data_IF_722390732504
#
_entry.id   IF_722390732504
#
_cell.length_a   1.000
_cell.length_b   1.000
_cell.length_c   1.000
_cell.angle_alpha   90.00
_cell.angle_beta   90.00
_cell.angle_gamma   90.00
#
_symmetry.space_group_name_H-M   'P 1'
#
loop_
_entity.id
_entity.type
_entity.pdbx_description
1 polymer ?
#
# COMPACT_ATOMS: atom_id res chain seq x y z
N UNK A 1 -70.73 34.53 49.21
CA UNK A 1 -71.03 35.43 47.91
C UNK A 1 -70.16 36.51 47.34
N UNK A 2 -70.73 35.93 46.04
CA UNK A 2 -70.57 36.74 44.60
C UNK A 2 -70.01 38.36 44.29
N UNK A 3 -69.25 38.37 43.33
CA UNK A 3 -68.97 39.55 42.52
C UNK A 3 -67.65 39.99 42.34
N UNK A 4 -66.58 40.04 41.67
CA UNK A 4 -66.30 40.82 40.59
C UNK A 4 -65.83 41.71 40.45
N UNK A 5 -64.62 42.04 39.35
CA UNK A 5 -64.78 43.17 38.48
C UNK A 5 -63.07 42.90 37.58
N UNK A 6 -63.28 42.78 36.27
CA UNK A 6 -62.71 43.36 35.62
C UNK A 6 -62.92 44.34 34.70
N UNK A 7 -62.44 45.73 34.64
CA UNK A 7 -61.08 45.76 33.21
C UNK A 7 -60.07 46.83 32.94
N UNK A 8 -59.48 46.64 31.77
CA UNK A 8 -58.71 47.96 31.80
C UNK A 8 -57.81 47.52 30.45
N UNK A 9 -58.33 47.94 28.97
CA UNK A 9 -57.35 48.27 28.12
C UNK A 9 -55.82 48.01 27.86
N UNK A 10 -56.06 47.62 26.69
CA UNK A 10 -55.75 47.99 25.23
C UNK A 10 -55.11 49.12 25.12
N UNK A 11 -54.32 48.72 23.86
CA UNK A 11 -53.52 49.18 22.71
C UNK A 11 -53.05 48.31 21.41
N UNK A 12 -53.82 48.84 20.44
CA UNK A 12 -53.68 48.07 19.12
C UNK A 12 -52.33 48.45 18.22
N UNK A 13 -51.79 47.89 17.47
CA UNK A 13 -51.43 48.38 15.72
C UNK A 13 -50.94 47.09 15.59
N UNK A 14 -50.94 46.38 14.47
CA UNK A 14 -51.75 46.24 12.85
C UNK A 14 -50.19 46.72 12.24
N UNK A 15 -49.50 46.30 11.13
CA UNK A 15 -50.22 45.40 10.28
C UNK A 15 -48.78 44.58 9.30
N UNK A 16 -49.63 43.46 8.76
CA UNK A 16 -49.81 42.71 7.20
C UNK A 16 -47.90 42.98 6.76
N UNK A 17 -47.83 41.92 5.73
CA UNK A 17 -48.26 41.11 5.23
C UNK A 17 -47.81 39.76 4.46
N UNK A 18 -48.94 38.83 3.90
CA UNK A 18 -48.12 37.56 3.07
C UNK A 18 -47.29 37.78 2.02
N UNK A 19 -47.07 37.34 1.16
CA UNK A 19 -47.40 36.35 0.08
C UNK A 19 -46.29 35.45 -0.16
N UNK A 20 -46.54 33.73 -0.24
CA UNK A 20 -46.71 32.83 -1.25
C UNK A 20 -46.22 32.15 -2.35
N UNK A 21 -46.40 30.66 -2.21
CA UNK A 21 -45.44 29.41 -3.06
C UNK A 21 -44.53 29.58 -3.95
N UNK A 22 -43.73 29.07 -3.68
CA UNK A 22 -43.34 28.47 -5.34
C UNK A 22 -41.97 27.08 -4.64
N UNK A 23 -42.68 25.68 -4.78
CA UNK A 23 -42.13 24.51 -4.62
C UNK A 23 -41.28 24.68 -6.03
N UNK A 24 -40.02 23.95 -5.72
CA UNK A 24 -39.38 23.26 -6.86
C UNK A 24 -38.36 22.02 -6.47
N UNK A 25 -39.06 20.80 -6.65
CA UNK A 25 -37.81 19.73 -7.13
C UNK A 25 -37.10 19.56 -5.71
N UNK A 26 -37.55 18.22 -5.33
CA UNK A 26 -36.79 17.11 -4.85
C UNK A 26 -35.84 16.65 -5.90
N UNK A 27 -34.21 16.98 -6.15
CA UNK A 27 -33.45 16.54 -6.83
C UNK A 27 -32.48 15.83 -5.93
N UNK A 28 -32.20 14.70 -4.84
CA UNK A 28 -31.23 14.05 -5.00
C UNK A 28 -30.12 14.17 -4.97
N UNK A 29 -29.32 14.94 -4.71
CA UNK A 29 -27.95 14.73 -4.95
C UNK A 29 -26.87 14.25 -4.07
N UNK A 30 -26.88 13.00 -4.55
CA UNK A 30 -26.22 11.75 -3.87
C UNK A 30 -24.59 12.45 -4.10
N UNK A 31 -24.57 12.82 -2.40
CA UNK A 31 -22.84 12.88 -2.34
C UNK A 31 -22.78 11.43 -2.30
N UNK A 32 -22.05 10.78 -3.44
CA UNK A 32 -21.13 9.77 -3.78
C UNK A 32 -20.13 10.35 -3.14
N UNK A 33 -19.44 10.68 -2.13
CA UNK A 33 -18.43 10.55 -2.04
C UNK A 33 -17.87 9.04 -0.85
N UNK A 34 -16.92 8.97 -2.67
CA UNK A 34 -16.26 7.57 -2.79
C UNK A 34 -16.06 7.09 -0.81
N UNK A 35 -17.01 5.79 -0.91
CA UNK A 35 -16.92 5.11 0.52
C UNK A 35 -15.00 5.16 0.88
N UNK A 36 -14.68 5.57 1.92
CA UNK A 36 -13.50 5.94 2.23
C UNK A 36 -12.57 3.92 1.63
N UNK A 37 -11.89 4.59 0.74
CA UNK A 37 -10.99 3.17 0.53
C UNK A 37 -9.94 2.47 1.49
N UNK A 38 -10.32 1.16 1.89
CA UNK A 38 -9.49 0.84 3.37
C UNK A 38 -8.37 1.14 3.13
N UNK A 39 -7.78 1.97 3.73
CA UNK A 39 -5.99 1.62 3.75
C UNK A 39 -5.58 0.55 4.08
N UNK A 40 -5.44 -0.14 3.05
CA UNK A 40 -4.32 -1.31 3.87
C UNK A 40 -3.61 -1.59 4.64
N UNK A 41 -3.65 -1.49 5.91
CA UNK A 41 -2.00 -0.82 6.87
C UNK A 41 -1.59 -2.06 7.09
N UNK A 42 -0.45 -2.64 5.96
CA UNK A 42 0.63 -3.19 6.15
C UNK A 42 1.33 -3.40 7.71
N UNK A 43 1.02 -2.08 8.23
CA UNK A 43 2.34 -2.56 9.47
C UNK A 43 1.49 -2.44 10.65
N UNK A 44 -0.11 -2.50 10.60
CA UNK A 44 -0.59 -2.61 12.07
C UNK A 44 -1.20 -4.15 12.81
N UNK A 45 -0.21 -5.32 11.67
CA UNK A 45 -0.53 -6.61 11.96
C UNK A 45 0.37 -7.45 12.77
N UNK A 46 1.62 -6.93 12.99
CA UNK A 46 2.32 -7.92 13.60
C UNK A 46 2.65 -8.09 15.15
N UNK A 47 2.45 -7.28 16.05
CA UNK A 47 1.72 -7.79 17.39
C UNK A 47 0.90 -8.26 17.65
N UNK A 48 -0.42 -8.01 16.97
CA UNK A 48 -1.38 -8.90 17.05
C UNK A 48 -1.59 -10.02 16.57
N UNK A 49 -1.18 -10.18 15.79
CA UNK A 49 -0.13 -11.72 14.89
C UNK A 49 0.12 -12.21 15.69
N UNK A 50 1.31 -11.86 16.32
CA UNK A 50 2.25 -12.36 17.46
C UNK A 50 1.66 -13.30 18.68
N UNK A 51 0.14 -12.34 19.07
CA UNK A 51 0.01 -12.52 20.48
C UNK A 51 -0.95 -13.55 20.19
N UNK A 52 -1.68 -13.65 18.85
CA UNK A 52 -2.94 -14.81 18.28
C UNK A 52 -2.50 -15.87 18.00
N UNK A 53 -1.12 -16.01 17.29
CA UNK A 53 -0.71 -17.00 16.25
C UNK A 53 0.43 -18.02 17.57
N UNK A 54 1.34 -17.39 17.98
CA UNK A 54 2.27 -17.58 18.68
C UNK A 54 4.15 -17.12 17.84
N UNK A 55 3.48 -17.06 16.47
CA UNK A 55 4.26 -17.20 15.54
C UNK A 55 4.91 -15.52 15.31
N UNK A 56 6.51 -15.83 15.49
CA UNK A 56 7.20 -14.49 15.67
C UNK A 56 7.91 -14.55 14.10
N UNK A 57 7.75 -13.28 13.79
CA UNK A 57 8.62 -12.57 12.71
C UNK A 57 9.95 -12.40 13.00
N UNK A 58 11.37 -12.75 11.70
CA UNK A 58 12.41 -12.46 11.89
C UNK A 58 12.93 -11.36 11.24
N UNK A 59 13.71 -10.78 10.89
CA UNK A 59 14.49 -9.82 10.29
C UNK A 59 15.29 -10.88 9.30
N UNK A 60 15.43 -10.97 7.73
CA UNK A 60 16.06 -11.16 6.88
C UNK A 60 17.01 -9.92 6.37
N UNK A 61 18.23 -10.40 5.87
CA UNK A 61 18.70 -9.46 4.81
C UNK A 61 19.38 -10.15 3.37
N UNK A 62 18.68 -9.26 2.65
CA UNK A 62 19.58 -10.27 1.03
C UNK A 62 20.62 -9.61 0.76
N UNK A 63 21.47 -10.72 0.09
CA UNK A 63 22.96 -10.55 -0.61
C UNK A 63 22.85 -10.87 -1.98
N UNK A 64 23.23 -9.87 -2.68
CA UNK A 64 23.60 -10.46 -4.47
C UNK A 64 24.32 -11.30 -5.13
N UNK A 65 24.11 -11.97 -6.00
CA UNK A 65 25.17 -13.10 -7.00
C UNK A 65 24.98 -11.89 -8.00
N UNK A 66 25.41 -10.99 -8.79
CA UNK A 66 25.00 -10.40 -10.24
C UNK A 66 25.16 -11.63 -10.92
N UNK A 67 24.47 -11.85 -12.10
CA UNK A 67 24.63 -12.08 -13.41
C UNK A 67 24.55 -11.46 -14.69
N UNK A 68 25.02 -11.30 -15.66
CA UNK A 68 25.92 -10.61 -16.58
C UNK A 68 24.62 -10.73 -17.95
N UNK A 69 23.84 -11.75 -17.41
CA UNK A 69 22.48 -11.60 -18.55
C UNK A 69 21.60 -11.21 -18.24
N UNK A 70 21.22 -10.44 -17.00
CA UNK A 70 19.97 -9.94 -16.07
C UNK A 70 20.76 -8.77 -15.54
N UNK A 71 21.69 -7.93 -15.61
CA UNK A 71 22.11 -7.01 -15.18
C UNK A 71 22.10 -6.09 -15.99
N UNK A 72 22.90 -6.47 -17.29
CA UNK A 72 22.71 -5.47 -18.44
C UNK A 72 23.47 -4.49 -17.89
N UNK A 73 22.88 -2.94 -18.19
CA UNK A 73 23.09 -1.69 -17.55
C UNK A 73 22.74 -1.14 -16.68
N UNK A 74 21.83 -2.21 -15.70
CA UNK A 74 21.25 -2.03 -14.21
C UNK A 74 19.87 -3.28 -14.23
N UNK A 75 19.39 -3.62 -13.18
CA UNK A 75 18.35 -4.23 -12.69
C UNK A 75 18.20 -3.60 -11.48
N UNK A 76 16.66 -3.42 -11.83
CA UNK A 76 15.95 -2.92 -10.59
C UNK A 76 14.56 -3.99 -10.18
N UNK A 77 15.13 -4.20 -9.02
CA UNK A 77 14.14 -5.17 -8.53
C UNK A 77 13.30 -4.57 -7.18
N UNK A 78 11.63 -4.97 -7.26
CA UNK A 78 10.76 -4.89 -6.21
C UNK A 78 10.37 -6.08 -5.59
N UNK A 79 10.48 -6.28 -4.62
CA UNK A 79 10.04 -7.52 -3.71
C UNK A 79 8.55 -7.50 -3.55
N UNK A 80 8.13 -8.84 -4.28
CA UNK A 80 6.83 -9.14 -3.84
C UNK A 80 6.33 -9.71 -2.72
N UNK A 81 5.95 -9.01 -1.60
CA UNK A 81 4.89 -9.39 -0.44
C UNK A 81 4.37 -10.92 -0.83
N UNK A 82 4.88 -11.91 0.04
CA UNK A 82 3.57 -12.74 0.07
C UNK A 82 4.32 -14.07 1.37
N UNK A 83 3.13 -14.16 2.03
CA UNK A 83 3.12 -15.08 3.07
C UNK A 83 4.35 -16.61 2.87
N UNK A 84 5.14 -16.81 3.53
CA UNK A 84 5.07 -15.97 5.32
C UNK A 84 6.07 -14.68 5.54
N UNK A 85 6.41 -14.53 4.37
CA UNK A 85 7.23 -13.22 4.40
C UNK A 85 6.35 -11.45 3.92
N UNK A 86 6.73 -10.70 4.02
CA UNK A 86 6.50 -9.30 4.46
C UNK A 86 7.78 -8.48 3.83
N UNK A 87 7.59 -7.24 2.88
CA UNK A 87 9.06 -6.64 3.22
C UNK A 87 9.10 -5.27 3.89
N UNK A 88 10.46 -5.00 4.51
CA UNK A 88 10.74 -3.88 5.49
C UNK A 88 10.82 -2.51 4.78
N UNK A 89 9.84 -1.63 4.58
CA UNK A 89 10.21 0.16 4.32
C UNK A 89 11.11 0.30 2.68
N UNK A 90 11.76 0.70 2.89
CA UNK A 90 12.63 1.13 1.94
C UNK A 90 13.54 0.04 1.10
N UNK A 91 13.48 -1.00 2.18
CA UNK A 91 14.41 -2.46 2.06
C UNK A 91 13.57 -3.37 0.72
N UNK A 92 12.96 -3.06 0.04
CA UNK A 92 11.90 -3.91 -1.09
C UNK A 92 12.30 -3.50 -2.21
N UNK A 93 12.86 -2.38 -2.49
CA UNK A 93 13.72 -2.05 -3.70
C UNK A 93 15.16 -1.70 -3.59
N UNK A 94 15.84 -2.90 -4.42
CA UNK A 94 17.05 -3.02 -4.95
C UNK A 94 17.70 -2.14 -6.15
N UNK A 95 18.26 -1.60 -6.54
CA UNK A 95 19.20 -1.75 -8.06
C UNK A 95 20.54 -2.11 -8.38
N UNK A 96 21.00 -3.10 -9.15
CA UNK A 96 22.14 -4.19 -9.02
C UNK A 96 22.60 -3.63 -10.66
N UNK A 97 23.70 -2.77 -10.22
CA UNK A 97 24.33 -2.77 -11.52
C UNK A 97 25.64 -3.11 -12.63
N UNK A 98 25.98 -3.11 -13.05
CA UNK A 98 27.55 -3.54 -13.72
C UNK A 98 28.51 -3.14 -12.55
N UNK A 99 29.64 -4.44 -12.52
CA UNK A 99 30.71 -4.77 -11.74
C UNK A 99 30.01 -4.86 -10.11
N UNK A 100 28.95 -5.41 -9.61
CA UNK A 100 28.25 -5.47 -8.59
C UNK A 100 27.96 -4.18 -7.94
N UNK A 101 27.88 -3.31 -8.37
CA UNK A 101 27.37 -2.18 -7.84
C UNK A 101 25.84 -2.41 -7.38
N UNK A 102 25.91 -1.39 -6.21
CA UNK A 102 24.05 -1.88 -5.49
C UNK A 102 23.52 -0.55 -5.37
N UNK A 103 22.02 -0.48 -5.12
CA UNK A 103 22.03 0.78 -4.22
C UNK A 103 20.70 0.39 -3.74
N UNK A 104 19.78 0.31 -2.52
CA UNK A 104 19.50 -0.51 -1.40
C UNK A 104 19.73 -1.39 -1.09
N UNK A 105 19.13 -2.52 0.21
CA UNK A 105 19.35 -3.32 0.95
C UNK A 105 17.83 -4.24 0.62
N UNK A 106 18.13 -5.55 0.56
CA UNK A 106 16.69 -6.05 1.12
C UNK A 106 16.42 -6.29 1.98
N UNK A 107 15.67 -6.35 2.45
CA UNK A 107 15.16 -6.68 4.03
C UNK A 107 13.44 -7.17 4.04
N UNK A 108 13.13 -8.26 4.71
CA UNK A 108 12.14 -8.67 4.78
C UNK A 108 12.03 -9.53 6.15
N UNK A 109 10.67 -9.40 6.58
CA UNK A 109 10.57 -10.04 7.81
C UNK A 109 9.41 -11.12 7.46
N UNK A 110 9.95 -12.35 7.96
CA UNK A 110 9.62 -13.52 7.59
C UNK A 110 9.39 -14.68 8.55
N UNK A 111 8.36 -15.74 8.91
CA UNK A 111 8.05 -16.44 9.77
C UNK A 111 9.24 -17.34 9.93
N UNK A 112 10.24 -17.87 8.84
CA UNK A 112 11.13 -18.24 8.02
C UNK A 112 11.71 -17.88 7.39
N UNK A 113 13.15 -18.45 6.84
CA UNK A 113 14.22 -18.43 5.61
C UNK A 113 13.38 -18.46 4.32
N UNK A 114 12.86 -17.83 3.61
CA UNK A 114 11.90 -18.11 2.21
C UNK A 114 13.67 -19.06 1.69
N UNK A 115 12.75 -20.10 1.04
CA UNK A 115 13.62 -20.71 -0.07
C UNK A 115 13.49 -20.05 -1.64
N UNK A 116 12.26 -19.18 -1.87
CA UNK A 116 12.20 -18.69 -2.68
C UNK A 116 11.94 -17.05 -2.52
N UNK A 117 12.03 -16.48 -3.56
CA UNK A 117 12.27 -14.45 -3.58
C UNK A 117 11.46 -14.49 -4.81
N UNK A 118 10.20 -13.23 -4.88
CA UNK A 118 9.53 -13.36 -6.26
C UNK A 118 9.81 -11.46 -6.44
N UNK A 119 10.61 -11.17 -7.40
CA UNK A 119 10.50 -9.77 -7.80
C UNK A 119 9.88 -9.12 -9.01
N UNK A 120 9.01 -8.41 -8.81
CA UNK A 120 8.64 -7.64 -10.12
C UNK A 120 9.92 -7.09 -10.23
N UNK A 121 10.84 -7.00 -11.44
CA UNK A 121 11.78 -6.82 -12.44
C UNK A 121 11.79 -5.53 -13.99
N UNK A 122 12.79 -4.83 -13.97
CA UNK A 122 12.95 -3.99 -15.24
C UNK A 122 14.37 -3.70 -15.31
N UNK A 123 14.51 -3.71 -16.28
CA UNK A 123 16.35 -3.50 -16.56
C UNK A 123 16.37 -1.61 -16.72
N UNK A 124 17.00 -1.00 -15.89
CA UNK A 124 17.13 0.31 -15.76
C UNK A 124 18.29 0.90 -15.26
N UNK A 125 18.78 2.22 -15.75
CA UNK A 125 20.02 3.23 -14.45
C UNK A 125 19.51 3.07 -13.61
N UNK A 126 20.53 3.37 -12.19
CA UNK A 126 20.10 3.80 -11.18
C UNK A 126 19.21 4.92 -10.38
N UNK A 127 19.51 6.08 -11.83
CA UNK A 127 18.79 6.76 -12.00
C UNK A 127 17.59 7.18 -12.68
N UNK A 128 17.04 6.27 -13.41
CA UNK A 128 15.76 6.03 -14.01
C UNK A 128 14.82 6.54 -13.49
N UNK A 129 13.75 7.03 -14.23
CA UNK A 129 11.99 7.36 -13.52
C UNK A 129 11.47 6.55 -12.94
N UNK A 130 10.41 6.15 -12.53
CA UNK A 130 9.47 5.25 -12.04
C UNK A 130 8.90 4.24 -13.74
N UNK A 131 9.53 4.17 -14.63
CA UNK A 131 8.82 3.51 -15.71
C UNK A 131 8.07 1.83 -15.42
N UNK A 132 7.26 1.38 -15.81
CA UNK A 132 7.12 -0.14 -15.40
C UNK A 132 7.66 -1.00 -15.59
N UNK A 133 7.08 -2.22 -14.62
CA UNK A 133 8.07 -3.03 -14.35
C UNK A 133 7.64 -3.98 -15.35
N UNK A 134 9.35 -5.31 -15.79
CA UNK A 134 8.60 -5.61 -17.15
C UNK A 134 8.37 -7.04 -16.96
N UNK A 135 8.53 -7.82 -15.96
CA UNK A 135 7.65 -9.03 -15.22
C UNK A 135 8.27 -9.34 -13.81
N UNK A 136 8.18 -10.81 -13.86
CA UNK A 136 8.21 -11.68 -12.48
C UNK A 136 9.96 -12.36 -12.52
N UNK A 137 10.62 -11.68 -12.05
CA UNK A 137 11.52 -12.85 -11.80
C UNK A 137 11.25 -13.93 -10.32
N UNK A 138 11.44 -14.75 -10.24
CA UNK A 138 11.24 -15.87 -9.31
C UNK A 138 13.04 -16.53 -8.92
N UNK A 139 13.22 -16.22 -7.92
CA UNK A 139 14.75 -16.66 -7.54
C UNK A 139 14.69 -17.25 -6.31
N UNK A 140 15.61 -18.79 -6.50
CA UNK A 140 15.60 -19.51 -5.43
C UNK A 140 17.15 -18.75 -4.31
N UNK A 141 16.66 -18.92 -3.36
CA UNK A 141 17.50 -18.73 -2.14
C UNK A 141 17.87 -19.31 -1.23
N UNK A 142 19.22 -19.10 -0.75
CA UNK A 142 20.12 -19.74 0.02
C UNK A 142 20.28 -19.11 1.24
N UNK A 143 20.07 -19.84 2.67
CA UNK A 143 19.93 -19.31 3.67
C UNK A 143 21.32 -19.64 4.56
N UNK A 144 21.71 -18.21 5.36
CA UNK A 144 22.73 -18.75 6.14
C UNK A 144 22.32 -17.55 7.65
N UNK A 145 21.63 -18.83 8.49
CA UNK A 145 20.81 -18.12 10.00
C UNK A 145 19.72 -16.67 9.13
N UNK A 146 20.48 -15.33 9.26
CA UNK A 146 19.15 -14.41 9.19
C UNK A 146 19.96 -13.76 7.52
N UNK A 147 21.43 -14.07 7.02
CA UNK A 147 21.39 -13.75 5.60
C UNK A 147 20.67 -14.40 4.58
N UNK A 148 20.44 -14.03 3.44
CA UNK A 148 19.94 -14.72 2.47
C UNK A 148 21.09 -14.65 0.80
N UNK A 149 21.25 -15.60 0.27
CA UNK A 149 22.05 -15.20 -0.45
C UNK A 149 21.00 -15.57 -1.89
N UNK A 150 21.11 -14.50 -2.72
CA UNK A 150 20.26 -14.88 -4.18
C UNK A 150 21.36 -14.72 -5.48
N UNK A 151 21.31 -15.71 -6.08
CA UNK A 151 22.13 -15.97 -7.06
C UNK A 151 21.21 -15.90 -8.54
N UNK A 152 21.48 -14.51 -8.83
CA UNK A 152 20.67 -13.67 -10.15
C UNK A 152 20.68 -14.74 -11.46
N UNK A 153 21.97 -15.64 -11.53
CA UNK A 153 22.14 -16.65 -12.38
C UNK A 153 21.32 -17.46 -12.37
N UNK A 154 20.57 -17.55 -11.44
CA UNK A 154 19.20 -18.40 -10.83
C UNK A 154 18.33 -18.64 -11.28
N UNK A 155 18.04 -17.24 -10.93
CA UNK A 155 16.68 -16.21 -10.97
C UNK A 155 15.98 -17.10 -12.49
N UNK A 156 14.48 -17.98 -12.05
CA UNK A 156 14.15 -17.99 -13.65
C UNK A 156 13.27 -16.48 -13.99
N UNK A 157 13.00 -16.33 -15.26
CA UNK A 157 11.94 -15.62 -15.96
C UNK A 157 10.58 -16.06 -15.52
N UNK A 158 9.52 -15.38 -14.92
CA UNK A 158 8.34 -16.23 -14.49
C UNK A 158 7.65 -15.38 -15.87
N UNK A 159 6.24 -15.95 -16.39
CA UNK A 159 5.33 -15.43 -17.32
C UNK A 159 5.42 -13.74 -17.00
N UNK A 160 5.56 -13.34 -18.42
CA UNK A 160 5.65 -11.79 -19.01
C UNK A 160 3.88 -11.60 -18.34
N UNK A 161 3.66 -10.69 -17.80
CA UNK A 161 2.66 -9.40 -17.89
C UNK A 161 2.60 -8.78 -19.12
N UNK A 162 1.72 -8.97 -20.06
CA UNK A 162 1.47 -8.21 -21.35
C UNK A 162 1.23 -7.23 -20.37
N UNK A 163 2.42 -5.86 -20.54
CA UNK A 163 2.68 -4.93 -20.23
C UNK A 163 1.15 -4.31 -19.42
N UNK A 164 1.88 -3.93 -18.58
CA UNK A 164 0.21 -2.90 -17.87
C UNK A 164 0.44 -1.53 -18.13
N UNK A 165 -0.29 -1.67 -19.31
CA UNK A 165 -0.15 -0.29 -19.93
C UNK A 165 -1.36 0.98 -19.28
#
# INVERSE_FOLDING_TARGET
MKLALIPGFVFAMLTLGAYAADAPGGATGGNEQPAPQPRISLFSTSTDWQALTGLRYSEYRGEFIPSSNLVGRGLVLYYLDGFPCYGLGEGVRVWIGPNNKHDGELRLACLYAPTEIKFTWRNATRDADQAQSTGVLICPVESSGRELTIDLGDCEKGPDWEEYK
#
